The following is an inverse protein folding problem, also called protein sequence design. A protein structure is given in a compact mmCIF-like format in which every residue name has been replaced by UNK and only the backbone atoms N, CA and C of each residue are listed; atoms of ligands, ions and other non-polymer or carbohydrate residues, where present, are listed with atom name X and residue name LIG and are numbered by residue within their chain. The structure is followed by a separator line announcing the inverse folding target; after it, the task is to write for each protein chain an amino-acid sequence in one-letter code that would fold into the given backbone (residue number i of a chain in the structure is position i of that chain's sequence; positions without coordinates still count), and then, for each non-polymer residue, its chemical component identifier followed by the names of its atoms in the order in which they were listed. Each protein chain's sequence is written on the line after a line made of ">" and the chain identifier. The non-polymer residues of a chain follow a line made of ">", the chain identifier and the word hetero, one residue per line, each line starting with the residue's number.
data_IF_761092355678
#
_entry.id   IF_761092355678
#
_cell.length_a   1.000
_cell.length_b   1.000
_cell.length_c   1.000
_cell.angle_alpha   90.00
_cell.angle_beta   90.00
_cell.angle_gamma   90.00
#
_symmetry.space_group_name_H-M   'P 1'
#
loop_
_entity.id
_entity.type
_entity.pdbx_description
1 polymer ?
#
# COMPACT_ATOMS: atom_id res chain seq x y z
N UNK A 1 -14.49 66.92 28.08
CA UNK A 1 -13.49 66.97 27.46
C UNK A 1 -12.20 66.50 28.62
N UNK A 2 -12.21 65.57 28.84
CA UNK A 2 -10.57 64.56 29.51
C UNK A 2 -10.53 63.83 28.99
N UNK A 3 -9.53 63.83 28.46
CA UNK A 3 -8.46 62.42 27.94
C UNK A 3 -7.91 61.21 28.86
N UNK A 4 -8.45 59.70 28.42
CA UNK A 4 -8.26 58.89 28.82
C UNK A 4 -6.81 58.28 28.48
N UNK A 5 -5.83 58.09 28.92
CA UNK A 5 -4.69 57.90 28.44
C UNK A 5 -4.74 55.92 28.52
N UNK A 6 -4.50 55.61 27.69
CA UNK A 6 -3.89 53.98 27.55
C UNK A 6 -2.90 54.05 28.26
N UNK A 7 -2.32 53.67 29.66
CA UNK A 7 -1.40 53.06 30.04
C UNK A 7 -1.53 51.58 29.60
N UNK A 8 -0.38 50.98 28.80
CA UNK A 8 -0.14 49.59 28.48
C UNK A 8 1.23 48.95 29.52
N UNK A 9 0.38 48.27 30.80
CA UNK A 9 1.23 47.20 31.37
C UNK A 9 2.50 46.18 30.45
N UNK A 10 3.66 46.79 30.49
CA UNK A 10 3.93 45.83 29.97
C UNK A 10 5.11 44.92 31.38
N UNK A 11 4.15 44.22 31.45
CA UNK A 11 4.65 43.20 32.37
C UNK A 11 5.81 41.81 31.47
N UNK A 12 6.75 42.16 31.54
CA UNK A 12 7.57 41.38 30.56
C UNK A 12 7.44 40.35 31.87
N UNK A 13 6.90 39.42 32.00
CA UNK A 13 7.86 38.03 32.27
C UNK A 13 8.49 37.48 31.24
N UNK A 14 10.04 37.14 31.49
CA UNK A 14 10.85 36.76 31.05
C UNK A 14 10.98 34.95 31.62
N UNK A 15 10.16 34.28 31.40
CA UNK A 15 10.13 33.27 31.26
C UNK A 15 11.09 32.80 30.74
N UNK A 16 12.83 32.73 31.29
CA UNK A 16 13.69 31.92 30.67
C UNK A 16 13.28 30.35 31.05
N UNK A 17 12.70 29.97 29.53
CA UNK A 17 12.25 28.30 29.66
C UNK A 17 13.90 27.59 29.61
N UNK A 18 14.26 27.08 30.79
CA UNK A 18 14.95 26.04 30.90
C UNK A 18 14.32 24.97 30.12
N UNK A 19 15.04 24.77 28.93
CA UNK A 19 14.80 23.27 28.44
C UNK A 19 15.35 22.74 29.00
N UNK A 20 14.46 21.86 30.07
CA UNK A 20 14.58 20.85 30.61
C UNK A 20 14.89 19.67 29.08
N UNK A 21 16.40 19.58 29.28
CA UNK A 21 16.97 18.34 28.32
C UNK A 21 15.97 17.19 28.62
N UNK A 22 15.41 16.65 27.75
CA UNK A 22 14.61 15.42 28.30
C UNK A 22 16.13 13.98 28.51
N UNK A 23 16.12 13.90 29.83
CA UNK A 23 16.95 12.56 30.02
C UNK A 23 16.14 11.68 28.75
N UNK A 24 16.95 11.56 28.34
CA UNK A 24 16.93 10.13 27.09
C UNK A 24 16.94 8.98 28.05
N UNK A 25 15.64 8.58 28.28
CA UNK A 25 15.96 6.96 29.08
C UNK A 25 16.47 5.78 28.00
N UNK A 26 17.25 5.22 28.57
CA UNK A 26 17.53 3.73 28.03
C UNK A 26 15.83 2.72 27.75
N UNK A 27 16.01 2.07 26.49
CA UNK A 27 15.60 1.20 25.91
C UNK A 27 15.25 0.16 27.25
N UNK A 28 13.95 -0.04 28.22
CA UNK A 28 13.48 -0.84 28.58
C UNK A 28 12.03 -1.65 28.13
N UNK A 29 12.25 -3.42 28.19
CA UNK A 29 11.10 -3.58 27.29
C UNK A 29 10.78 -4.58 28.81
N UNK A 30 9.90 -4.89 29.51
CA UNK A 30 9.39 -5.95 30.09
C UNK A 30 9.28 -7.64 29.09
N UNK A 31 10.23 -7.89 28.90
CA UNK A 31 10.25 -9.34 28.61
C UNK A 31 9.19 -10.00 29.21
N UNK A 32 8.87 -10.68 30.46
CA UNK A 32 7.82 -11.38 30.51
C UNK A 32 6.50 -10.79 31.01
N UNK A 33 6.03 -9.75 30.43
CA UNK A 33 4.83 -8.60 30.17
C UNK A 33 4.63 -9.32 28.34
N UNK A 34 5.50 -9.72 27.80
CA UNK A 34 5.21 -9.63 26.46
C UNK A 34 4.30 -10.87 26.39
N UNK A 35 2.85 -10.66 25.68
CA UNK A 35 2.00 -11.60 25.07
C UNK A 35 2.34 -12.37 23.50
N UNK A 36 2.62 -11.00 22.70
CA UNK A 36 3.14 -11.35 21.14
C UNK A 36 4.42 -10.18 21.11
N UNK A 37 4.71 -10.64 20.13
CA UNK A 37 5.56 -9.46 19.23
C UNK A 37 5.02 -9.83 17.81
N UNK A 38 6.03 -8.85 17.12
CA UNK A 38 5.75 -8.35 15.77
C UNK A 38 6.44 -8.18 15.04
N UNK A 39 7.12 -8.94 14.01
CA UNK A 39 8.49 -8.25 12.99
C UNK A 39 7.45 -7.65 11.88
N UNK A 40 7.54 -7.02 11.11
CA UNK A 40 6.68 -6.70 9.75
C UNK A 40 5.57 -6.53 10.16
N UNK A 41 5.45 -7.77 9.10
CA UNK A 41 3.67 -8.37 8.97
C UNK A 41 3.36 -9.32 9.92
N UNK A 42 4.53 -10.24 10.57
CA UNK A 42 4.60 -11.62 11.01
C UNK A 42 4.52 -11.33 12.66
N UNK A 43 3.40 -11.80 13.16
CA UNK A 43 3.41 -12.10 14.75
C UNK A 43 3.59 -13.45 15.51
N UNK A 44 3.92 -13.65 16.11
CA UNK A 44 4.48 -14.96 17.13
C UNK A 44 4.51 -14.39 18.21
N UNK A 45 3.92 -15.67 18.95
CA UNK A 45 4.41 -15.53 20.16
C UNK A 45 5.54 -15.66 21.29
N UNK A 46 5.91 -15.62 22.34
CA UNK A 46 7.69 -15.55 22.64
C UNK A 46 8.14 -16.79 22.43
N UNK A 47 7.63 -17.67 22.80
CA UNK A 47 7.83 -18.56 22.82
C UNK A 47 8.12 -19.74 21.84
N UNK A 48 7.78 -19.12 20.41
CA UNK A 48 7.82 -19.31 19.26
C UNK A 48 9.20 -18.83 18.62
N UNK A 49 9.54 -18.33 19.22
CA UNK A 49 11.09 -17.16 18.69
C UNK A 49 11.99 -17.29 19.49
N UNK A 50 12.94 -18.36 19.51
CA UNK A 50 14.00 -18.72 20.38
C UNK A 50 15.32 -17.49 20.46
N UNK A 51 14.72 -16.41 19.74
CA UNK A 51 16.35 -15.21 19.37
C UNK A 51 15.23 -14.01 20.82
N UNK A 52 14.12 -13.81 20.84
CA UNK A 52 13.38 -12.92 21.77
C UNK A 52 14.13 -12.00 22.79
N UNK A 53 14.57 -13.29 23.55
CA UNK A 53 15.81 -12.29 24.48
C UNK A 53 17.04 -11.32 24.44
N UNK A 54 17.36 -12.39 23.46
CA UNK A 54 18.41 -11.84 22.51
C UNK A 54 18.29 -10.62 21.46
N UNK A 55 16.97 -9.91 21.19
CA UNK A 55 16.57 -8.86 20.18
C UNK A 55 16.47 -8.10 21.62
N UNK A 56 15.69 -8.42 22.11
CA UNK A 56 15.50 -7.11 23.25
C UNK A 56 16.50 -6.31 24.15
N UNK A 57 17.43 -8.27 24.31
CA UNK A 57 18.60 -7.28 24.87
C UNK A 57 19.51 -6.05 23.87
N UNK A 58 19.46 -6.63 22.78
CA UNK A 58 20.16 -5.44 21.88
C UNK A 58 19.28 -4.37 21.77
N UNK A 59 18.15 -4.22 21.75
CA UNK A 59 17.16 -3.27 21.58
C UNK A 59 18.27 -2.37 23.03
N UNK A 60 18.06 -2.72 24.06
CA UNK A 60 18.20 -2.45 25.26
C UNK A 60 19.37 -2.02 25.34
N UNK A 61 20.38 -2.21 24.59
CA UNK A 61 21.83 -1.81 24.47
C UNK A 61 21.66 -1.01 23.18
N UNK A 62 20.62 -0.25 22.45
CA UNK A 62 21.04 0.41 21.72
C UNK A 62 21.28 1.88 21.97
N UNK A 63 21.95 2.94 21.54
CA UNK A 63 22.37 3.83 22.06
C UNK A 63 22.12 5.50 21.73
N UNK A 64 21.17 6.02 22.37
CA UNK A 64 20.42 7.30 22.22
C UNK A 64 21.43 8.12 21.54
N UNK A 65 21.19 8.88 20.32
CA UNK A 65 21.16 10.03 19.92
C UNK A 65 21.59 11.13 20.76
N UNK A 66 22.70 11.29 20.96
CA UNK A 66 22.94 12.96 21.77
C UNK A 66 22.05 14.00 21.58
N UNK A 67 22.02 14.18 20.17
CA UNK A 67 20.81 15.67 19.76
C UNK A 67 19.76 14.72 18.69
N UNK A 68 18.80 15.04 19.64
CA UNK A 68 17.60 13.91 18.95
C UNK A 68 17.07 14.95 17.77
N UNK A 69 16.95 16.34 18.10
CA UNK A 69 17.02 17.42 17.09
C UNK A 69 17.73 17.24 15.83
N UNK A 70 18.76 16.78 16.00
CA UNK A 70 19.64 16.73 14.25
C UNK A 70 19.42 15.30 14.22
N UNK A 71 18.84 14.02 14.94
CA UNK A 71 18.89 13.08 14.64
C UNK A 71 18.33 12.68 13.72
N UNK A 72 18.57 11.65 12.65
CA UNK A 72 18.36 11.10 11.08
C UNK A 72 16.96 10.43 11.58
N UNK A 73 16.17 11.36 11.95
CA UNK A 73 14.21 10.32 11.46
C UNK A 73 14.22 9.62 10.50
N UNK A 74 13.20 8.43 10.40
CA UNK A 74 12.83 7.45 9.61
C UNK A 74 12.25 8.39 8.86
N UNK A 75 12.52 7.66 7.37
CA UNK A 75 11.50 7.97 5.86
C UNK A 75 10.61 6.98 5.69
N UNK A 76 10.82 7.35 4.65
CA UNK A 76 9.63 5.59 4.13
C UNK A 76 10.06 4.33 4.55
N UNK A 77 11.91 4.52 4.33
CA UNK A 77 12.26 2.98 4.04
C UNK A 77 12.47 2.69 5.68
N UNK A 78 11.57 2.25 6.08
CA UNK A 78 11.63 1.67 7.66
C UNK A 78 11.04 -0.11 8.29
N UNK A 79 11.72 -0.70 9.07
CA UNK A 79 11.30 -1.54 9.21
C UNK A 79 10.64 -1.87 10.94
N UNK A 80 9.32 -1.89 10.65
CA UNK A 80 8.43 -2.17 12.35
C UNK A 80 8.91 -3.27 13.05
N UNK A 81 9.25 -2.98 14.47
CA UNK A 81 9.13 -4.32 15.45
C UNK A 81 8.04 -3.80 16.80
N UNK A 82 7.24 -4.76 17.19
CA UNK A 82 6.48 -4.24 18.24
C UNK A 82 6.69 -5.20 18.86
N UNK A 83 6.16 -4.89 20.44
CA UNK A 83 5.56 -6.16 21.49
C UNK A 83 4.36 -5.54 22.03
N UNK A 84 3.89 -6.62 22.39
CA UNK A 84 2.34 -6.28 22.31
C UNK A 84 1.90 -7.22 23.83
N UNK A 85 1.18 -6.70 24.39
CA UNK A 85 1.13 -6.70 25.89
C UNK A 85 -0.35 -7.07 26.29
N UNK A 86 -0.79 -7.57 27.55
CA UNK A 86 -2.60 -8.19 27.94
C UNK A 86 -3.43 -7.63 27.26
N UNK A 87 -3.30 -6.10 27.55
CA UNK A 87 -4.44 -5.06 27.28
C UNK A 87 -4.44 -4.56 25.84
N UNK A 88 -3.08 -5.09 25.27
CA UNK A 88 -3.59 -4.93 23.65
C UNK A 88 -2.72 -3.63 23.46
N UNK A 89 -2.03 -3.04 24.34
CA UNK A 89 -1.38 -1.73 24.73
C UNK A 89 0.44 -2.32 23.55
N UNK A 90 0.89 -1.72 23.25
CA UNK A 90 2.18 -1.24 21.98
C UNK A 90 2.57 -0.82 22.32
N UNK A 91 4.53 -1.65 22.00
CA UNK A 91 5.39 -0.51 22.27
C UNK A 91 6.10 -0.85 20.49
N UNK A 92 6.11 0.07 19.63
CA UNK A 92 6.45 -0.15 18.46
C UNK A 92 8.10 0.79 18.23
N UNK A 93 8.60 0.15 17.64
CA UNK A 93 9.86 0.83 17.53
C UNK A 93 10.41 0.50 15.54
N UNK A 94 10.82 1.46 15.16
CA UNK A 94 11.29 1.67 13.57
C UNK A 94 12.72 1.69 13.63
N UNK A 95 12.78 0.23 12.40
CA UNK A 95 14.48 0.20 12.01
C UNK A 95 14.71 0.99 10.96
N UNK A 96 15.62 1.72 10.73
CA UNK A 96 15.70 2.49 9.10
C UNK A 96 17.53 2.36 8.79
N UNK A 97 17.50 2.64 7.71
CA UNK A 97 19.47 2.99 7.83
C UNK A 97 19.20 4.33 6.81
N UNK A 98 20.98 5.27 7.35
CA UNK A 98 20.32 6.35 7.13
C UNK A 98 22.39 6.54 7.08
N UNK A 99 23.10 7.17 6.02
CA UNK A 99 24.36 7.29 5.65
C UNK A 99 25.62 6.14 6.13
N UNK A 100 25.09 4.77 5.84
CA UNK A 100 25.69 3.60 6.11
C UNK A 100 25.35 3.29 7.51
N UNK A 101 24.55 3.37 8.44
CA UNK A 101 24.23 3.32 9.62
C UNK A 101 22.69 2.79 10.29
N UNK A 102 22.64 2.00 11.05
CA UNK A 102 20.85 1.70 11.37
C UNK A 102 20.60 2.53 12.15
N UNK A 103 19.54 3.35 12.44
CA UNK A 103 19.10 3.77 13.60
C UNK A 103 17.69 3.07 14.14
N UNK A 104 16.87 3.09 15.15
CA UNK A 104 15.72 2.96 15.71
C UNK A 104 15.44 4.25 16.78
N UNK A 105 14.24 4.14 15.79
CA UNK A 105 12.95 5.32 15.92
C UNK A 105 11.86 5.20 17.13
N UNK A 106 11.74 5.25 17.97
CA UNK A 106 10.24 5.32 18.55
C UNK A 106 9.24 5.74 18.16
N UNK A 107 7.98 5.05 18.71
CA UNK A 107 6.77 6.02 18.54
C UNK A 107 6.69 7.43 19.50
N UNK A 108 7.43 8.12 20.21
CA UNK A 108 7.98 9.08 20.83
C UNK A 108 8.41 10.37 19.45
N UNK A 109 8.95 9.68 18.64
CA UNK A 109 10.29 10.39 18.04
C UNK A 109 11.83 10.16 18.82
N UNK A 110 11.80 9.89 19.75
CA UNK A 110 13.29 9.66 20.22
C UNK A 110 14.19 8.35 19.09
N UNK A 111 15.48 8.73 19.00
CA UNK A 111 16.23 8.65 17.84
C UNK A 111 17.26 7.73 18.66
N UNK A 112 17.75 6.31 18.51
CA UNK A 112 18.91 5.52 18.66
C UNK A 112 20.13 5.02 17.48
N UNK A 113 21.07 5.23 17.90
CA UNK A 113 22.13 4.56 16.82
C UNK A 113 22.68 2.85 17.43
N UNK A 114 23.26 2.57 16.51
CA UNK A 114 23.76 1.16 16.35
C UNK A 114 22.68 0.37 16.51
N UNK A 115 21.82 0.17 15.85
CA UNK A 115 20.52 -0.49 15.74
C UNK A 115 20.81 -1.84 14.46
N UNK A 116 22.23 -1.71 14.02
CA UNK A 116 22.15 -2.72 12.69
C UNK A 116 22.15 -3.87 13.32
N UNK A 117 22.00 -4.65 14.33
CA UNK A 117 21.74 -5.64 14.87
C UNK A 117 20.28 -6.45 14.39
N UNK A 118 19.74 -5.91 14.17
CA UNK A 118 18.24 -6.12 13.49
C UNK A 118 18.66 -7.08 12.47
N UNK A 119 19.36 -7.18 11.30
CA UNK A 119 19.81 -7.43 10.09
C UNK A 119 20.53 -8.69 10.80
N UNK A 120 20.92 -9.57 11.96
CA UNK A 120 21.28 -10.77 12.73
C UNK A 120 19.56 -11.54 12.80
N UNK A 121 18.20 -10.79 12.73
CA UNK A 121 17.02 -11.56 12.92
C UNK A 121 16.01 -11.16 11.54
N UNK A 122 16.17 -10.54 11.01
CA UNK A 122 15.21 -10.22 9.83
C UNK A 122 16.33 -9.52 8.59
N UNK A 123 15.90 -10.29 7.57
CA UNK A 123 16.69 -10.20 6.47
C UNK A 123 15.57 -8.81 5.44
N UNK A 124 16.11 -7.55 5.84
CA UNK A 124 15.58 -6.31 5.73
C UNK A 124 16.25 -5.80 4.39
N UNK A 125 15.41 -5.97 2.79
CA UNK A 125 15.92 -5.42 1.92
C UNK A 125 15.06 -4.24 1.17
N UNK A 126 15.60 -2.85 1.44
CA UNK A 126 14.65 -1.92 1.20
C UNK A 126 14.58 -1.38 -0.45
N UNK A 127 16.02 -2.05 -1.13
CA UNK A 127 16.16 -1.82 -2.58
C UNK A 127 15.18 -2.78 -3.25
N UNK A 128 14.05 -3.62 -2.87
CA UNK A 128 13.10 -3.89 -4.23
C UNK A 128 13.34 -3.46 -5.40
N UNK A 129 14.27 -2.80 -5.81
CA UNK A 129 13.31 -2.74 -7.47
C UNK A 129 13.80 -4.12 -8.18
N UNK A 130 12.31 -4.30 -7.56
CA UNK A 130 12.24 -6.18 -8.34
C UNK A 130 11.65 -5.51 -9.89
N UNK A 131 12.07 -5.76 -10.62
CA UNK A 131 11.92 -5.51 -11.73
C UNK A 131 11.02 -7.25 -12.15
N UNK A 132 10.02 -6.48 -12.23
CA UNK A 132 8.68 -7.17 -12.33
C UNK A 132 8.82 -7.94 -13.58
N UNK A 133 8.98 -9.16 -14.12
CA UNK A 133 8.63 -9.82 -15.28
C UNK A 133 7.13 -9.75 -16.02
N UNK A 134 7.08 -8.89 -16.47
CA UNK A 134 5.26 -8.71 -16.84
C UNK A 134 5.75 -10.22 -17.81
N UNK A 135 4.99 -11.13 -17.35
CA UNK A 135 4.48 -12.48 -18.00
C UNK A 135 3.00 -12.70 -17.93
N UNK A 136 2.49 -12.29 -18.91
CA UNK A 136 1.26 -12.04 -19.38
C UNK A 136 1.06 -13.49 -20.94
N UNK A 137 0.39 -14.65 -20.63
CA UNK A 137 0.51 -15.77 -21.33
C UNK A 137 0.43 -15.12 -22.99
N UNK A 138 1.19 -15.57 -23.76
CA UNK A 138 1.24 -14.85 -25.34
C UNK A 138 -0.09 -14.66 -25.43
N UNK A 139 -0.99 -16.62 -25.49
CA UNK A 139 -2.16 -16.61 -26.29
C UNK A 139 -3.38 -15.79 -25.52
N UNK A 140 -3.44 -14.96 -24.38
CA UNK A 140 -4.15 -14.51 -23.54
C UNK A 140 -3.73 -13.08 -24.10
N UNK A 141 -2.62 -12.52 -24.81
CA UNK A 141 -2.60 -11.57 -24.84
C UNK A 141 -2.52 -11.41 -26.50
N UNK A 142 -2.49 -12.07 -26.92
CA UNK A 142 -3.16 -12.12 -28.90
C UNK A 142 -4.65 -12.11 -28.49
N UNK A 143 -5.53 -13.04 -27.75
CA UNK A 143 -6.89 -12.78 -27.24
C UNK A 143 -7.15 -11.50 -27.12
N UNK A 144 -6.65 -10.87 -26.03
CA UNK A 144 -6.65 -9.33 -25.55
C UNK A 144 -6.70 -8.38 -26.87
N UNK A 145 -5.74 -8.54 -27.56
CA UNK A 145 -5.68 -7.89 -28.44
C UNK A 145 -6.63 -7.91 -30.13
N UNK A 146 -7.13 -9.20 -30.11
CA UNK A 146 -8.47 -9.23 -31.15
C UNK A 146 -9.36 -8.91 -30.80
N UNK A 147 -9.14 -8.81 -29.23
CA UNK A 147 -10.84 -8.30 -28.73
C UNK A 147 -11.12 -6.97 -28.65
N UNK A 148 -9.78 -6.36 -28.43
CA UNK A 148 -9.21 -4.82 -28.77
C UNK A 148 -9.10 -4.27 -29.52
N UNK A 149 -9.04 -4.45 -30.87
CA UNK A 149 -8.68 -4.28 -32.20
C UNK A 149 -9.62 -2.92 -32.78
N UNK A 150 -11.11 -3.22 -32.25
CA UNK A 150 -12.04 -2.44 -33.03
C UNK A 150 -12.32 -1.22 -31.87
N UNK A 151 -11.80 -1.20 -30.81
CA UNK A 151 -11.55 -0.30 -29.51
C UNK A 151 -10.73 0.59 -29.83
N UNK A 152 -11.23 1.90 -29.47
CA UNK A 152 -9.79 3.11 -29.43
C UNK A 152 -9.54 3.51 -28.07
N UNK A 153 -9.78 3.41 -27.01
CA UNK A 153 -9.60 3.10 -25.75
C UNK A 153 -10.38 2.09 -24.91
N UNK A 154 -9.66 1.55 -24.06
CA UNK A 154 -9.79 0.32 -23.36
C UNK A 154 -10.72 0.11 -22.27
N UNK A 155 -12.29 1.01 -22.78
CA UNK A 155 -12.68 1.64 -21.83
C UNK A 155 -13.55 0.15 -21.06
N UNK A 156 -14.76 0.78 -20.35
CA UNK A 156 -15.57 -0.38 -19.74
C UNK A 156 -16.38 -1.22 -20.66
N UNK A 157 -16.67 -0.83 -21.76
CA UNK A 157 -17.04 -2.30 -23.07
C UNK A 157 -16.09 -2.86 -23.07
N UNK A 158 -14.67 -2.49 -23.69
CA UNK A 158 -13.54 -3.77 -23.71
C UNK A 158 -13.33 -4.61 -22.46
N UNK A 159 -13.51 -3.51 -21.28
CA UNK A 159 -13.21 -4.22 -20.02
C UNK A 159 -13.83 -5.61 -19.58
N UNK A 160 -15.64 -5.21 -19.87
CA UNK A 160 -16.33 -6.28 -19.63
C UNK A 160 -16.30 -7.20 -20.77
N UNK A 161 -16.10 -7.17 -22.02
CA UNK A 161 -16.00 -8.73 -22.97
C UNK A 161 -14.52 -8.88 -22.71
N UNK A 162 -13.42 -8.39 -22.45
CA UNK A 162 -12.28 -9.02 -22.44
C UNK A 162 -12.33 -10.17 -20.99
N UNK A 163 -12.77 -9.49 -19.85
CA UNK A 163 -13.43 -10.14 -18.19
C UNK A 163 -14.24 -11.03 -18.80
N UNK A 164 -15.05 -11.29 -19.50
CA UNK A 164 -16.23 -12.17 -19.41
C UNK A 164 -15.54 -13.49 -20.42
N UNK A 165 -15.01 -13.26 -21.94
CA UNK A 165 -14.10 -14.02 -21.73
C UNK A 165 -12.92 -14.72 -21.87
N UNK A 166 -12.11 -13.94 -20.72
CA UNK A 166 -11.22 -14.69 -19.90
C UNK A 166 -11.75 -15.88 -18.98
N UNK A 167 -13.03 -14.94 -18.38
CA UNK A 167 -13.14 -15.77 -17.08
C UNK A 167 -13.73 -17.32 -18.09
N UNK A 168 -14.59 -17.31 -18.65
CA UNK A 168 -14.47 -18.79 -19.58
C UNK A 168 -13.61 -19.17 -20.05
N UNK A 169 -12.61 -18.93 -20.29
CA UNK A 169 -11.19 -19.86 -20.78
C UNK A 169 -10.37 -20.31 -19.49
N UNK A 170 -10.53 -19.57 -18.44
CA UNK A 170 -9.60 -19.67 -17.32
C UNK A 170 -10.43 -20.97 -16.16
N UNK A 171 -11.77 -20.73 -16.47
CA UNK A 171 -12.57 -21.42 -15.51
C UNK A 171 -13.54 -22.36 -15.67
N UNK A 172 -13.67 -22.39 -16.96
CA UNK A 172 -14.49 -23.19 -18.08
C UNK A 172 -15.85 -23.06 -17.40
N UNK A 173 -16.23 -22.05 -17.36
CA UNK A 173 -17.57 -21.50 -16.70
C UNK A 173 -18.70 -20.76 -18.07
N UNK A 174 -20.03 -21.31 -17.68
CA UNK A 174 -21.00 -20.87 -19.04
C UNK A 174 -20.55 -19.25 -19.41
N UNK A 175 -20.80 -19.28 -20.48
CA UNK A 175 -20.90 -17.29 -20.54
C UNK A 175 -22.07 -16.38 -19.36
N UNK A 176 -23.22 -16.74 -19.24
CA UNK A 176 -23.91 -17.01 -18.04
C UNK A 176 -23.65 -16.56 -16.76
N UNK A 177 -22.27 -17.53 -15.96
CA UNK A 177 -21.64 -17.34 -15.33
C UNK A 177 -20.34 -16.55 -14.95
N UNK A 178 -19.88 -16.48 -16.34
CA UNK A 178 -18.85 -15.68 -16.52
C UNK A 178 -18.92 -14.04 -16.29
N UNK A 179 -20.44 -14.18 -16.94
CA UNK A 179 -21.08 -12.20 -17.08
C UNK A 179 -21.20 -12.24 -15.40
N UNK A 180 -21.90 -13.09 -15.02
CA UNK A 180 -21.92 -12.45 -13.44
C UNK A 180 -21.15 -12.64 -12.59
N UNK A 181 -20.09 -13.28 -12.56
CA UNK A 181 -18.81 -12.69 -11.79
C UNK A 181 -18.03 -11.85 -12.16
N UNK A 182 -17.99 -11.55 -13.49
CA UNK A 182 -17.50 -9.84 -14.05
C UNK A 182 -17.90 -9.05 -13.39
N UNK A 183 -19.20 -8.84 -13.81
CA UNK A 183 -20.37 -7.74 -13.22
C UNK A 183 -20.02 -7.61 -11.31
N UNK A 184 -20.29 -8.83 -10.94
CA UNK A 184 -20.43 -8.65 -9.57
C UNK A 184 -18.55 -7.97 -9.00
N UNK A 185 -17.32 -8.53 -10.20
CA UNK A 185 -16.50 -8.28 -9.71
C UNK A 185 -15.70 -6.50 -10.58
N UNK A 186 -16.51 -6.40 -10.85
CA UNK A 186 -16.67 -4.91 -11.70
C UNK A 186 -16.97 -3.91 -10.39
N UNK A 187 -18.03 -4.29 -9.71
CA UNK A 187 -18.75 -3.32 -9.26
C UNK A 187 -17.75 -3.70 -7.48
N UNK A 188 -17.84 -4.34 -7.55
CA UNK A 188 -16.46 -4.91 -5.88
C UNK A 188 -15.56 -4.17 -6.07
N UNK A 189 -14.74 -4.15 -7.54
CA UNK A 189 -13.69 -3.20 -7.79
C UNK A 189 -13.72 -1.65 -8.09
N UNK A 190 -15.11 -1.36 -8.35
CA UNK A 190 -15.45 0.47 -8.25
C UNK A 190 -15.30 0.72 -7.32
N UNK A 191 -15.90 0.27 -6.12
CA UNK A 191 -16.15 0.75 -4.96
C UNK A 191 -14.94 0.57 -4.04
N UNK A 192 -13.72 -0.53 -4.31
CA UNK A 192 -12.39 0.08 -3.62
C UNK A 192 -12.08 1.09 -4.17
N UNK A 193 -11.80 1.28 -5.60
CA UNK A 193 -11.85 2.67 -6.35
C UNK A 193 -11.96 3.86 -5.98
N UNK A 194 -13.76 3.86 -5.77
CA UNK A 194 -14.04 5.22 -5.27
C UNK A 194 -13.59 5.47 -3.48
N UNK A 195 -13.86 4.61 -2.84
CA UNK A 195 -13.37 4.44 -1.67
C UNK A 195 -11.92 5.30 -1.63
N UNK A 196 -10.73 4.25 -2.14
CA UNK A 196 -9.53 5.26 -2.08
C UNK A 196 -9.28 6.17 -2.34
N UNK A 197 -9.74 6.63 -3.63
CA UNK A 197 -10.27 8.44 -4.44
C UNK A 197 -10.48 9.34 -2.84
N UNK A 198 -12.21 9.07 -2.48
CA UNK A 198 -12.64 9.76 -1.51
C UNK A 198 -11.29 9.87 0.06
N UNK A 199 -10.42 8.54 -0.12
CA UNK A 199 -10.10 8.69 1.17
C UNK A 199 -8.20 9.01 0.65
N UNK A 200 -8.46 9.97 -0.78
CA UNK A 200 -7.45 10.83 -0.37
C UNK A 200 -6.02 10.05 -1.07
N UNK A 201 -6.16 9.04 -1.66
CA UNK A 201 -5.23 8.01 -2.57
C UNK A 201 -5.36 7.77 -3.86
N UNK A 202 -6.09 9.32 -4.69
CA UNK A 202 -5.82 8.93 -6.00
C UNK A 202 -4.42 9.44 -6.57
N UNK A 203 -4.36 8.73 -7.74
CA UNK A 203 -2.85 8.92 -8.43
C UNK A 203 -3.39 9.93 -9.56
N UNK A 204 -2.28 11.22 -9.58
CA UNK A 204 -2.12 12.25 -10.52
C UNK A 204 -1.66 11.51 -11.94
N UNK A 205 -2.13 12.40 -13.37
CA UNK A 205 -1.79 11.92 -14.27
C UNK A 205 -0.47 12.11 -14.37
N UNK A 206 0.11 12.91 -14.08
CA UNK A 206 1.90 12.69 -13.97
C UNK A 206 2.44 11.31 -13.17
N UNK A 207 1.97 10.71 -12.61
CA UNK A 207 2.09 9.73 -11.64
C UNK A 207 1.90 8.12 -13.11
N UNK A 208 0.77 8.53 -13.89
CA UNK A 208 0.54 7.59 -14.28
C UNK A 208 1.33 7.63 -16.14
N UNK A 209 1.37 8.30 -16.06
CA UNK A 209 2.62 8.30 -16.99
C UNK A 209 4.02 8.48 -16.90
N UNK A 210 4.03 8.37 -15.85
CA UNK A 210 5.60 7.54 -14.87
C UNK A 210 5.50 6.16 -15.27
N UNK A 211 4.30 5.98 -14.72
CA UNK A 211 4.30 4.68 -14.57
C UNK A 211 4.35 3.68 -15.54
N UNK A 212 3.54 4.30 -17.24
CA UNK A 212 3.26 3.44 -18.58
C UNK A 212 4.99 3.54 -19.05
N UNK A 213 5.54 4.34 -18.77
CA UNK A 213 7.46 5.07 -18.87
C UNK A 213 8.06 3.73 -18.61
N UNK A 214 7.61 3.37 -17.25
CA UNK A 214 8.19 2.53 -16.27
C UNK A 214 8.04 1.28 -16.99
N UNK A 215 6.75 0.87 -17.13
CA UNK A 215 6.52 -0.64 -17.80
C UNK A 215 6.66 -1.11 -18.58
N UNK A 216 6.89 0.19 -20.14
CA UNK A 216 7.45 0.39 -21.39
C UNK A 216 9.15 -0.25 -21.24
N UNK A 217 9.80 0.76 -19.88
CA UNK A 217 11.29 0.08 -20.21
C UNK A 217 11.44 -1.09 -19.50
N UNK A 218 10.75 -1.56 -18.07
CA UNK A 218 10.58 -3.02 -17.99
C UNK A 218 10.40 -3.88 -18.96
N UNK A 219 9.75 -3.84 -19.72
CA UNK A 219 8.75 -4.74 -20.81
C UNK A 219 9.96 -4.82 -21.55
N UNK A 220 10.38 -3.59 -22.59
CA UNK A 220 11.82 -3.52 -23.27
C UNK A 220 12.98 -4.57 -22.78
N UNK A 221 13.15 -4.49 -21.85
CA UNK A 221 14.87 -5.22 -21.60
C UNK A 221 14.20 -6.53 -21.22
N UNK A 222 12.88 -7.28 -21.40
CA UNK A 222 12.70 -8.64 -21.54
C UNK A 222 13.28 -9.44 -22.67
N UNK A 223 13.82 -10.84 -22.29
CA UNK A 223 14.56 -11.33 -23.55
C UNK A 223 13.74 -11.75 -24.49
N UNK A 224 12.60 -12.11 -24.09
CA UNK A 224 11.06 -12.61 -24.92
C UNK A 224 10.47 -11.29 -25.59
N UNK A 225 10.70 -10.03 -25.14
CA UNK A 225 10.07 -8.82 -26.07
C UNK A 225 9.99 -8.55 -27.49
N UNK A 226 11.15 -9.29 -28.43
CA UNK A 226 10.83 -9.51 -29.68
C UNK A 226 9.52 -10.27 -30.11
N UNK A 227 9.09 -11.39 -29.29
CA UNK A 227 7.91 -11.95 -29.68
C UNK A 227 6.84 -11.29 -29.54
N UNK A 228 6.82 -10.76 -28.28
CA UNK A 228 5.43 -9.44 -28.23
C UNK A 228 5.34 -8.64 -28.95
N UNK A 229 6.75 -8.23 -29.56
CA UNK A 229 6.65 -6.65 -30.27
C UNK A 229 6.26 -7.82 -31.68
N UNK A 230 6.47 -9.25 -32.22
CA UNK A 230 5.80 -9.78 -33.10
C UNK A 230 4.44 -10.00 -33.27
N UNK A 231 3.79 -10.14 -32.01
CA UNK A 231 2.23 -10.05 -31.78
C UNK A 231 1.59 -8.73 -32.09
N UNK A 232 2.01 -7.55 -31.20
CA UNK A 232 1.74 -6.15 -31.58
C UNK A 232 1.79 -6.27 -33.22
N UNK A 233 2.71 -6.49 -33.62
CA UNK A 233 2.61 -5.85 -35.15
C UNK A 233 1.86 -6.82 -36.30
N UNK A 234 0.97 -7.97 -35.78
CA UNK A 234 0.26 -8.78 -36.24
C UNK A 234 -1.19 -8.21 -36.35
N UNK A 235 -1.36 -7.53 -34.90
CA UNK A 235 -2.65 -6.53 -34.96
C UNK A 235 -2.31 -4.96 -35.29
N UNK A 236 -1.62 -4.96 -35.61
CA UNK A 236 -1.58 -3.52 -36.27
C UNK A 236 -1.11 -2.04 -35.27
N UNK A 237 -0.14 -2.63 -33.96
CA UNK A 237 -0.46 -1.95 -32.80
C UNK A 237 1.26 -2.07 -32.41
N UNK A 238 0.92 -1.44 -30.99
CA UNK A 238 2.58 -1.44 -30.44
C UNK A 238 1.83 -1.68 -28.90
N UNK A 239 3.04 -1.91 -28.35
CA UNK A 239 2.82 -1.79 -26.46
C UNK A 239 2.63 -0.87 -25.88
N UNK A 240 3.06 0.19 -26.43
CA UNK A 240 2.85 1.55 -26.08
C UNK A 240 1.66 1.69 -26.02
N UNK A 241 1.00 1.71 -27.31
CA UNK A 241 -0.64 2.24 -27.54
C UNK A 241 -1.35 1.02 -27.01
N UNK A 242 -1.00 0.30 -27.15
CA UNK A 242 -1.61 -1.17 -25.98
C UNK A 242 -1.85 0.29 -24.11
N UNK A 243 -0.68 -0.04 -23.90
CA UNK A 243 -0.44 0.75 -22.24
C UNK A 243 -1.42 2.14 -22.69
N UNK A 244 -1.73 2.57 -23.47
CA UNK A 244 -2.16 4.28 -23.52
C UNK A 244 -3.47 3.85 -23.55
N UNK A 245 -3.91 3.00 -24.40
CA UNK A 245 -5.53 2.31 -24.46
C UNK A 245 -6.28 1.82 -23.15
N UNK A 246 -4.79 1.49 -22.48
CA UNK A 246 -5.75 1.27 -20.88
C UNK A 246 -4.86 2.36 -19.88
N UNK A 247 -5.08 3.65 -20.23
CA UNK A 247 -4.27 4.65 -18.91
C UNK A 247 -5.28 4.57 -17.93
N UNK A 248 -6.82 4.49 -18.26
CA UNK A 248 -7.78 4.62 -17.03
C UNK A 248 -7.78 3.61 -16.23
N UNK A 249 -7.40 2.53 -17.30
CA UNK A 249 -7.65 1.06 -15.62
C UNK A 249 -5.85 0.92 -15.08
N UNK A 250 -5.26 1.49 -15.80
CA UNK A 250 -3.20 1.78 -15.22
C UNK A 250 -3.68 2.81 -13.97
N UNK A 251 -4.60 3.77 -14.26
CA UNK A 251 -5.33 4.93 -12.93
C UNK A 251 -6.19 4.22 -11.56
N UNK A 252 -7.24 3.45 -12.33
CA UNK A 252 -7.43 2.76 -11.41
C UNK A 252 -6.62 2.08 -10.53
N UNK A 253 -6.09 0.78 -11.29
CA UNK A 253 -5.42 -0.18 -10.55
C UNK A 253 -3.81 0.48 -9.74
N UNK A 254 -3.26 1.68 -10.06
CA UNK A 254 -2.77 2.60 -9.32
C UNK A 254 -3.16 3.00 -7.68
N UNK A 255 -3.76 3.61 -7.85
CA UNK A 255 -5.40 4.19 -7.13
C UNK A 255 -5.57 3.02 -5.75
N UNK A 256 -6.25 2.11 -6.56
CA UNK A 256 -6.50 1.03 -5.38
C UNK A 256 -5.42 0.47 -4.83
N UNK A 257 -3.63 -0.17 -5.47
CA UNK A 257 -2.54 -0.56 -4.91
C UNK A 257 -2.10 0.39 -4.15
N UNK A 258 -2.14 1.57 -4.26
CA UNK A 258 -1.97 2.50 -2.71
C UNK A 258 -2.81 2.72 -1.49
N UNK A 259 -4.24 2.41 -1.76
CA UNK A 259 -4.72 2.00 -0.63
C UNK A 259 -4.32 0.80 0.09
N UNK A 260 -4.32 -0.10 -0.89
CA UNK A 260 -3.53 -2.12 -0.32
C UNK A 260 -2.46 -1.53 -0.04
N UNK A 261 -1.69 -0.39 -0.20
CA UNK A 261 0.12 -0.69 0.51
C UNK A 261 -0.01 -0.16 1.56
N UNK A 262 -0.63 1.09 1.54
CA UNK A 262 -0.89 1.99 3.11
C UNK A 262 -1.74 1.04 4.02
N UNK A 263 -2.93 -0.20 4.09
CA UNK A 263 -3.27 -0.68 4.68
C UNK A 263 -2.39 -2.21 4.94
N UNK A 264 -1.52 -2.22 4.35
CA UNK A 264 -0.72 -3.13 4.60
C UNK A 264 0.28 -2.50 5.44
N UNK A 265 0.49 -1.05 5.63
CA UNK A 265 1.59 0.02 6.64
C UNK A 265 0.77 -0.31 7.80
N UNK A 266 -0.36 -0.23 7.55
CA UNK A 266 -1.07 0.56 8.95
C UNK A 266 -1.26 -1.05 9.63
N UNK A 267 -1.05 -2.10 9.30
CA UNK A 267 -1.08 -3.40 9.92
C UNK A 267 0.73 -3.77 10.73
N UNK A 268 1.23 -3.14 9.69
CA UNK A 268 2.38 -3.23 9.73
C UNK A 268 2.79 -2.07 11.57
N UNK A 269 2.78 -1.33 11.00
CA UNK A 269 2.48 -0.38 12.15
C UNK A 269 2.13 -0.56 13.72
N UNK A 270 1.07 -1.92 13.81
CA UNK A 270 0.28 -1.99 14.56
C UNK A 270 -1.24 -1.53 14.58
N UNK A 271 -1.61 -1.00 13.96
CA UNK A 271 -3.31 -1.01 13.74
C UNK A 271 -3.72 -1.80 12.94
N UNK A 272 -4.17 -2.86 13.37
CA UNK A 272 -4.59 -4.20 13.43
C UNK A 272 -5.91 -4.57 13.99
N UNK A 273 -6.49 -3.33 14.41
CA UNK A 273 -8.01 -3.86 15.24
C UNK A 273 -9.05 -2.82 13.74
N UNK A 274 -10.08 -3.42 13.97
CA UNK A 274 -11.23 -2.92 13.68
C UNK A 274 -12.80 -2.95 14.58
N UNK A 275 -12.83 -2.12 14.97
CA UNK A 275 -14.08 -2.14 16.10
C UNK A 275 -13.58 -3.11 17.03
N UNK A 276 -14.08 -3.68 17.86
CA UNK A 276 -14.04 -4.44 18.67
C UNK A 276 -12.80 -5.87 18.56
N UNK A 277 -12.32 -6.01 16.76
CA UNK A 277 -11.86 -7.15 16.76
C UNK A 277 -10.64 -6.69 16.09
N UNK A 278 -9.27 -7.34 16.80
CA UNK A 278 -8.14 -7.45 16.49
C UNK A 278 -7.97 -8.59 15.12
N UNK A 279 -6.74 -8.44 14.78
CA UNK A 279 -6.65 -9.10 12.87
C UNK A 279 -5.28 -9.92 13.46
N UNK A 280 -4.89 -11.15 12.77
CA UNK A 280 -3.74 -11.58 13.52
C UNK A 280 -2.50 -11.80 11.82
N UNK A 281 -3.30 -11.27 10.88
CA UNK A 281 -2.44 -11.52 9.78
C UNK A 281 -2.81 -10.15 8.80
N UNK A 282 -1.93 -9.55 7.73
CA UNK A 282 -2.58 -8.57 7.18
C UNK A 282 -3.75 -8.46 5.98
N UNK A 283 -3.41 -10.01 5.62
CA UNK A 283 -4.82 -10.61 4.59
C UNK A 283 -5.85 -10.67 5.27
N UNK A 284 -5.92 -10.90 6.86
CA UNK A 284 -7.37 -11.02 7.00
C UNK A 284 -7.48 -9.88 7.78
N UNK A 285 -6.83 -8.46 7.94
CA UNK A 285 -6.79 -7.04 8.08
C UNK A 285 -7.52 -6.69 7.10
N UNK A 286 -6.44 -6.57 6.06
CA UNK A 286 -7.18 -6.18 4.70
C UNK A 286 -8.90 -6.16 4.07
N UNK A 287 -9.12 -8.07 4.15
CA UNK A 287 -10.21 -8.55 4.28
C UNK A 287 -11.43 -7.75 5.14
N UNK A 288 -10.99 -7.27 6.51
CA UNK A 288 -11.79 -6.56 6.98
C UNK A 288 -12.31 -5.43 6.98
N UNK A 289 -11.14 -4.55 6.41
CA UNK A 289 -10.99 -3.01 5.58
C UNK A 289 -11.87 -2.88 4.58
N UNK A 290 -11.98 -4.29 3.56
CA UNK A 290 -12.82 -4.05 2.60
C UNK A 290 -14.37 -4.11 2.60
N UNK A 291 -14.37 -5.53 3.69
CA UNK A 291 -16.12 -6.05 4.18
C UNK A 291 -16.83 -4.99 5.19
N UNK A 292 -16.03 -4.72 6.61
CA UNK A 292 -16.38 -3.53 7.31
C UNK A 292 -16.18 -1.72 6.91
N UNK A 293 -15.58 -1.65 5.98
CA UNK A 293 -15.60 -0.08 5.88
C UNK A 293 -15.58 -0.06 4.46
N UNK A 294 -14.72 -0.56 3.39
CA UNK A 294 -15.09 0.28 2.04
C UNK A 294 -16.55 -0.11 1.08
N UNK A 295 -16.82 -1.66 1.52
CA UNK A 295 -17.77 -1.74 1.42
C UNK A 295 -19.37 -1.18 2.28
N UNK A 296 -19.16 -0.67 2.99
CA UNK A 296 -19.93 -0.13 3.84
C UNK A 296 -20.74 1.50 3.62
N UNK A 297 -19.47 2.20 3.41
CA UNK A 297 -18.66 3.73 2.86
C UNK A 297 -19.31 3.57 1.41
N UNK A 298 -18.91 2.74 0.31
CA UNK A 298 -19.32 3.07 -0.57
C UNK A 298 -20.84 1.76 -1.61
N UNK A 299 -21.69 2.74 -1.31
CA UNK A 299 -22.87 2.26 -1.82
C UNK A 299 -23.46 2.04 -3.15
N UNK A 300 -24.13 1.52 -3.50
CA UNK A 300 -24.37 1.29 -5.08
C UNK A 300 -24.46 2.48 -5.72
N UNK A 301 -25.35 3.60 -4.73
CA UNK A 301 -25.64 4.94 -4.99
C UNK A 301 -24.37 5.51 -5.43
N UNK A 302 -23.92 5.11 -4.88
CA UNK A 302 -22.56 6.19 -5.26
C UNK A 302 -21.36 5.80 -6.61
N UNK A 303 -21.97 4.56 -7.00
CA UNK A 303 -21.49 4.36 -8.08
C UNK A 303 -22.28 3.81 -9.24
N UNK A 304 -23.42 4.75 -9.23
CA UNK A 304 -24.85 4.32 -10.20
C UNK A 304 -24.09 4.53 -11.31
N UNK A 305 -23.65 5.51 -11.75
CA UNK A 305 -23.15 5.60 -13.43
C UNK A 305 -22.33 4.81 -13.68
N UNK A 306 -21.56 4.50 -12.90
CA UNK A 306 -20.60 3.32 -13.04
C UNK A 306 -21.42 1.51 -13.35
N UNK A 307 -22.19 1.83 -12.85
CA UNK A 307 -24.18 0.27 -13.12
C UNK A 307 -24.44 0.69 -14.26
N UNK A 308 -24.72 2.29 -14.63
CA UNK A 308 -25.32 1.93 -15.83
C UNK A 308 -24.12 1.81 -16.84
N UNK A 309 -23.27 2.17 -17.20
CA UNK A 309 -21.90 2.08 -18.00
C UNK A 309 -21.89 0.42 -17.99
N UNK A 310 -22.04 -0.32 -17.00
CA UNK A 310 -21.52 -1.63 -17.06
C UNK A 310 -22.90 -2.43 -17.55
N UNK A 311 -24.39 -1.76 -17.51
CA UNK A 311 -24.98 -2.41 -18.11
C UNK A 311 -25.06 -2.29 -20.11
N UNK A 312 -24.49 -0.80 -20.52
CA UNK A 312 -24.41 -1.09 -21.56
C UNK A 312 -23.30 -1.38 -22.19
N UNK A 313 -22.19 -1.71 -21.04
CA UNK A 313 -20.88 -3.03 -21.35
C UNK A 313 -21.87 -4.39 -21.67
N UNK A 314 -22.74 -5.14 -21.02
CA UNK A 314 -23.04 -5.92 -20.85
C UNK A 314 -24.27 -6.31 -21.89
N UNK A 315 -25.16 -5.15 -22.00
CA UNK A 315 -25.44 -5.40 -23.69
C UNK A 315 -24.77 -5.61 -24.82
N UNK A 316 -23.43 -4.68 -25.02
CA UNK A 316 -22.81 -4.53 -25.56
C UNK A 316 -22.15 -5.90 -26.16
N UNK A 317 -21.61 -6.34 -25.07
CA UNK A 317 -20.94 -7.82 -25.02
C UNK A 317 -22.16 -8.82 -25.63
N UNK A 318 -22.83 -8.96 -25.22
CA UNK A 318 -24.27 -10.06 -26.02
C UNK A 318 -24.66 -9.77 -27.15
N UNK A 319 -24.33 -8.18 -27.90
CA UNK A 319 -24.62 -8.00 -29.29
C UNK A 319 -23.43 -8.14 -30.44
N UNK A 320 -22.40 -8.63 -29.64
CA UNK A 320 -21.04 -8.62 -30.51
C UNK A 320 -20.12 -9.60 -30.52
N UNK A 321 -20.17 -10.37 -29.55
CA UNK A 321 -19.36 -11.81 -29.16
C UNK A 321 -20.63 -12.67 -28.59
#
# INVERSE_FOLDING_TARGET
>A
MKKYSICIFLCGALLAGCSSEKELSQIEIPEEEIVKFQMGSIKSKPEEYKKLSSLIKDMEEAVPEKDQKKAPHRGEDYYPVSFIYEEETKDIFYFFPKDERWYLETENGDVYGNADFILDYVDIDFNVDVKREIRIDKDTFKRYLEIGKDFKTYDTKFSFANGVVNTMEETGDTEEEAISKVRKSRIDTRKVYEYAKKSGYEVSEKEVEERIKKILEDFNEQEDYPEYEAICKEYGTTMEECLEKSRDYIKEEMTKNKLSLETYKDFQNGKDKIKDKTYETPYEYSRAILDEVVYTEISDEDISSYIQELDEAEAYYLENF
#
